data_IF_661784346881
#
_entry.id   IF_661784346881
#
_cell.length_a   1.000
_cell.length_b   1.000
_cell.length_c   1.000
_cell.angle_alpha   90.00
_cell.angle_beta   90.00
_cell.angle_gamma   90.00
#
_symmetry.space_group_name_H-M   'P 1'
#
loop_
_entity.id
_entity.type
_entity.pdbx_description
1 polymer ?
#
# COMPACT_ATOMS: atom_id res chain seq x y z
N UNK A 1 34.97 4.29 -70.91
CA UNK A 1 34.53 2.92 -70.28
C UNK A 1 34.64 3.35 -68.74
N UNK A 2 33.56 4.35 -68.09
CA UNK A 2 33.49 5.32 -66.85
C UNK A 2 32.24 4.89 -66.32
N UNK A 3 31.32 4.67 -66.99
CA UNK A 3 29.62 5.10 -66.58
C UNK A 3 29.36 3.91 -65.44
N UNK A 4 29.54 2.49 -65.67
CA UNK A 4 29.17 1.88 -64.64
C UNK A 4 29.67 1.98 -63.22
N UNK A 5 30.68 2.15 -63.13
CA UNK A 5 30.75 2.39 -61.86
C UNK A 5 31.09 3.85 -61.19
N UNK A 6 30.46 4.91 -61.67
CA UNK A 6 29.69 5.82 -61.36
C UNK A 6 28.52 5.84 -60.34
N UNK A 7 27.41 4.88 -61.10
CA UNK A 7 26.32 4.57 -60.12
C UNK A 7 26.20 3.42 -59.48
N UNK A 8 27.05 2.59 -59.65
CA UNK A 8 27.42 1.66 -58.44
C UNK A 8 28.31 2.30 -57.11
N UNK A 9 29.35 3.36 -56.96
CA UNK A 9 29.42 4.41 -55.97
C UNK A 9 28.42 5.16 -55.59
N UNK A 10 27.11 5.80 -56.31
CA UNK A 10 25.80 6.29 -55.59
C UNK A 10 25.40 5.85 -55.13
N UNK A 11 24.86 4.46 -55.15
CA UNK A 11 23.66 3.94 -55.13
C UNK A 11 24.58 3.36 -53.36
N UNK A 12 25.88 3.12 -53.28
CA UNK A 12 26.67 2.75 -52.15
C UNK A 12 26.88 3.32 -50.91
N UNK A 13 26.70 5.14 -51.37
CA UNK A 13 26.66 6.28 -50.74
C UNK A 13 24.96 6.13 -50.10
N UNK A 14 24.72 6.33 -50.99
CA UNK A 14 22.86 6.44 -50.50
C UNK A 14 22.47 5.40 -49.20
N UNK A 15 22.69 4.24 -49.93
CA UNK A 15 22.57 2.98 -48.50
C UNK A 15 22.79 3.36 -47.00
N UNK A 16 23.88 3.67 -47.44
CA UNK A 16 25.28 4.66 -46.51
C UNK A 16 24.82 5.22 -45.44
N UNK A 17 23.96 6.37 -46.24
CA UNK A 17 23.37 7.84 -45.69
C UNK A 17 21.74 7.37 -44.87
N UNK A 18 21.37 6.74 -45.58
CA UNK A 18 20.04 6.04 -45.00
C UNK A 18 20.60 5.13 -43.74
N UNK A 19 21.25 4.11 -43.59
CA UNK A 19 21.36 3.70 -42.65
C UNK A 19 21.87 4.54 -41.48
N UNK A 20 22.77 5.40 -41.81
CA UNK A 20 23.53 6.75 -40.63
C UNK A 20 21.90 7.53 -40.37
N UNK A 21 21.00 7.98 -40.86
CA UNK A 21 19.93 8.84 -41.05
C UNK A 21 18.54 7.74 -40.21
N UNK A 22 19.05 6.51 -39.63
CA UNK A 22 18.14 5.63 -39.30
C UNK A 22 18.83 5.56 -37.51
N UNK A 23 20.01 5.51 -37.37
CA UNK A 23 20.60 5.96 -35.88
C UNK A 23 20.83 7.36 -35.30
N UNK A 24 19.83 8.11 -36.22
CA UNK A 24 19.48 9.31 -35.60
C UNK A 24 18.32 9.39 -35.01
N UNK A 25 18.25 9.55 -33.83
CA UNK A 25 17.73 8.87 -32.18
C UNK A 25 16.24 9.16 -32.67
N UNK A 26 15.68 7.91 -32.41
CA UNK A 26 14.60 8.11 -32.00
C UNK A 26 14.90 7.97 -29.94
N UNK A 27 14.52 9.09 -29.84
CA UNK A 27 14.44 9.15 -27.87
C UNK A 27 12.88 8.22 -27.84
N UNK A 28 13.27 7.14 -27.35
CA UNK A 28 11.62 6.70 -27.05
C UNK A 28 11.72 6.98 -25.80
N UNK A 29 11.35 8.27 -25.18
CA UNK A 29 10.52 8.33 -23.72
C UNK A 29 10.15 7.32 -23.26
N UNK A 30 10.12 7.06 -22.00
CA UNK A 30 9.22 6.00 -21.40
C UNK A 30 8.38 6.95 -20.30
N UNK A 31 7.86 6.34 -19.64
CA UNK A 31 6.73 6.93 -18.97
C UNK A 31 7.77 7.10 -17.66
N UNK A 32 7.38 9.10 -17.26
CA UNK A 32 8.14 9.58 -16.58
C UNK A 32 7.09 9.86 -15.68
N UNK A 33 7.23 9.36 -14.18
CA UNK A 33 6.37 10.28 -13.33
C UNK A 33 7.43 10.67 -12.59
N UNK A 34 6.69 12.02 -11.99
CA UNK A 34 7.03 12.95 -10.62
C UNK A 34 7.55 12.40 -9.99
N UNK A 35 7.99 11.93 -9.34
CA UNK A 35 8.34 11.69 -7.80
C UNK A 35 8.70 12.48 -6.89
N UNK A 36 7.98 12.86 -6.11
CA UNK A 36 7.97 13.54 -4.44
C UNK A 36 8.71 12.61 -3.24
N UNK A 37 9.34 13.18 -3.09
CA UNK A 37 10.03 12.75 -1.58
C UNK A 37 8.72 13.51 -0.43
N UNK A 38 8.67 12.03 0.70
CA UNK A 38 7.93 12.37 1.81
C UNK A 38 9.14 12.41 3.12
N UNK A 39 9.31 13.44 3.79
CA UNK A 39 10.14 13.10 4.49
C UNK A 39 9.34 13.00 6.07
N UNK A 40 9.90 12.24 6.58
CA UNK A 40 9.19 11.70 7.71
C UNK A 40 9.40 12.34 8.94
N UNK A 41 9.88 13.32 9.04
CA UNK A 41 10.36 14.10 10.46
C UNK A 41 10.82 12.99 11.63
N UNK A 42 11.68 12.46 11.08
CA UNK A 42 11.96 11.28 12.45
C UNK A 42 11.12 10.55 12.56
N UNK A 43 10.35 10.30 11.86
CA UNK A 43 8.85 8.89 12.37
C UNK A 43 9.18 8.01 11.68
N UNK A 44 9.39 6.77 12.15
CA UNK A 44 9.43 5.08 11.59
C UNK A 44 8.25 5.34 10.80
N UNK A 45 9.10 4.82 9.49
CA UNK A 45 7.52 3.49 8.58
C UNK A 45 8.15 2.54 8.18
N UNK A 46 7.96 1.30 8.16
CA UNK A 46 8.22 0.31 7.84
C UNK A 46 7.30 -1.19 7.43
N UNK A 47 7.70 -1.50 6.42
CA UNK A 47 6.57 -2.67 5.47
C UNK A 47 5.39 -1.98 5.13
N UNK A 48 5.22 -0.82 4.69
CA UNK A 48 4.24 0.03 4.38
C UNK A 48 3.29 -0.95 3.17
N UNK A 49 2.18 -1.50 3.02
CA UNK A 49 1.06 -2.47 2.65
C UNK A 49 0.12 -1.38 1.90
N UNK A 50 -0.67 -0.55 2.56
CA UNK A 50 -1.59 0.47 1.75
C UNK A 50 -1.00 1.89 2.31
N UNK A 51 -1.97 2.89 1.60
CA UNK A 51 -2.06 4.22 2.07
C UNK A 51 -3.32 4.62 1.21
N UNK A 52 -3.76 5.92 2.21
CA UNK A 52 -4.70 6.64 1.17
C UNK A 52 -5.06 7.88 2.51
N UNK A 53 -5.25 8.88 1.69
CA UNK A 53 -5.61 10.28 2.10
C UNK A 53 -7.06 10.61 2.65
N UNK A 54 -7.30 10.40 3.54
CA UNK A 54 -8.39 10.81 4.55
C UNK A 54 -9.55 11.88 4.20
N UNK A 55 -10.44 12.09 4.59
CA UNK A 55 -11.20 13.24 4.74
C UNK A 55 -11.22 14.93 5.56
N UNK A 56 -10.25 14.02 6.62
CA UNK A 56 -9.50 15.07 6.96
C UNK A 56 -7.96 15.47 6.97
N UNK A 57 -7.51 15.12 5.82
CA UNK A 57 -6.55 15.47 4.72
C UNK A 57 -4.92 14.90 5.36
N UNK A 58 -5.64 14.00 6.22
CA UNK A 58 -4.08 13.27 6.79
C UNK A 58 -4.09 12.15 5.93
N UNK A 59 -2.51 11.77 5.98
CA UNK A 59 -1.97 10.43 4.55
C UNK A 59 -2.33 9.14 6.42
N UNK A 60 -3.64 8.32 5.67
CA UNK A 60 -3.08 6.65 6.64
C UNK A 60 -2.14 5.87 6.10
N UNK A 61 -1.51 5.24 6.93
CA UNK A 61 -0.51 4.11 6.46
C UNK A 61 -0.73 2.82 7.22
N UNK A 62 -1.00 1.91 6.70
CA UNK A 62 -0.96 0.65 7.36
C UNK A 62 0.38 -0.08 7.37
N UNK A 63 0.67 -0.27 7.87
CA UNK A 63 2.57 -1.47 8.14
C UNK A 63 1.34 -2.58 8.10
N UNK A 64 2.72 -3.76 7.39
CA UNK A 64 2.17 -5.28 7.44
C UNK A 64 1.58 -5.78 8.80
N UNK A 65 2.11 -5.48 10.11
CA UNK A 65 1.65 -5.64 11.11
C UNK A 65 1.25 -5.26 11.83
N UNK A 66 0.05 -4.57 11.49
CA UNK A 66 -1.32 -4.01 12.08
C UNK A 66 -0.82 -2.89 12.87
N UNK A 67 0.21 -2.53 12.34
CA UNK A 67 -0.03 -0.59 12.75
C UNK A 67 -0.55 0.48 12.01
N UNK A 68 -1.25 1.07 12.38
CA UNK A 68 -1.42 2.19 11.19
C UNK A 68 -1.25 3.41 11.82
N UNK A 69 -0.18 4.33 10.87
CA UNK A 69 0.27 5.67 10.86
C UNK A 69 -0.77 6.62 9.94
N UNK A 70 -0.86 7.40 11.43
CA UNK A 70 -1.58 8.81 10.79
C UNK A 70 -1.01 9.85 10.43
N UNK A 71 -0.11 10.54 9.42
CA UNK A 71 0.49 11.55 9.52
C UNK A 71 -0.34 12.85 9.04
N UNK A 72 0.22 14.03 9.38
CA UNK A 72 -0.51 15.49 8.99
C UNK A 72 0.68 15.44 8.23
N UNK A 73 0.39 15.92 7.02
CA UNK A 73 1.59 16.36 5.92
C UNK A 73 1.15 17.70 5.56
N UNK A 74 2.56 18.15 5.16
CA UNK A 74 2.27 19.46 4.70
C UNK A 74 3.09 19.59 3.72
N UNK A 75 2.43 19.93 2.01
CA UNK A 75 3.08 19.71 0.73
C UNK A 75 3.94 21.43 0.67
N UNK A 76 4.98 20.99 0.32
CA UNK A 76 5.63 22.25 0.02
C UNK A 76 6.43 22.28 -1.70
N UNK A 77 6.47 23.51 -1.85
CA UNK A 77 6.52 23.41 -3.59
C UNK A 77 7.29 24.69 -4.04
N UNK A 78 7.96 25.21 -2.95
CA UNK A 78 8.79 26.43 -2.70
C UNK A 78 10.05 25.98 -3.75
N UNK A 79 10.60 26.88 -4.93
CA UNK A 79 11.20 26.59 -5.38
C UNK A 79 11.40 25.56 -6.59
N UNK A 80 10.15 24.97 -7.18
CA UNK A 80 9.63 24.56 -8.41
C UNK A 80 9.99 22.83 -8.02
N UNK A 81 10.47 22.29 -6.86
CA UNK A 81 10.47 20.84 -6.06
C UNK A 81 9.22 20.78 -5.09
N UNK A 82 8.66 19.71 -5.86
CA UNK A 82 7.70 19.28 -4.62
C UNK A 82 8.07 18.65 -3.64
N UNK A 83 7.87 18.76 -2.28
CA UNK A 83 8.22 17.43 -1.26
C UNK A 83 6.73 17.52 -0.39
N UNK A 84 6.91 16.83 0.57
CA UNK A 84 6.37 16.70 1.19
C UNK A 84 6.83 16.36 3.05
N UNK A 85 5.76 16.95 3.85
CA UNK A 85 6.71 17.20 5.02
C UNK A 85 5.70 16.63 6.41
N UNK A 86 5.91 15.36 6.99
CA UNK A 86 5.15 14.93 8.35
C UNK A 86 5.51 16.18 9.34
N UNK A 87 4.12 16.55 9.86
CA UNK A 87 4.49 17.95 10.56
C UNK A 87 4.05 16.97 12.73
N UNK A 88 3.12 16.03 11.99
CA UNK A 88 2.72 15.44 13.23
C UNK A 88 2.50 13.67 12.80
N UNK A 89 2.39 13.21 13.86
CA UNK A 89 2.54 11.39 13.51
C UNK A 89 1.30 11.24 15.15
N UNK A 90 0.11 10.33 14.43
CA UNK A 90 -0.34 9.07 15.72
C UNK A 90 -0.06 7.65 15.24
N UNK A 91 -0.01 6.54 15.99
CA UNK A 91 0.23 5.36 15.49
C UNK A 91 -1.07 4.60 16.09
N UNK A 92 -2.02 3.90 15.64
CA UNK A 92 -3.02 2.73 16.02
C UNK A 92 -2.73 1.66 15.97
N UNK A 93 -2.56 1.06 17.02
CA UNK A 93 -2.63 -0.53 17.72
C UNK A 93 -3.55 -0.93 17.75
N UNK A 94 -4.63 -0.72 17.65
CA UNK A 94 -6.33 -1.40 17.39
C UNK A 94 -5.85 -2.92 16.81
N UNK A 95 -5.15 -2.74 15.66
CA UNK A 95 -5.48 -3.92 14.55
C UNK A 95 -4.85 -4.69 14.78
N UNK A 96 -3.27 -4.59 15.37
CA UNK A 96 -2.46 -5.48 16.06
C UNK A 96 -2.50 -6.04 16.81
N UNK A 97 -3.57 -5.40 17.70
CA UNK A 97 -3.78 -6.42 18.97
C UNK A 97 -5.30 -7.28 18.85
N UNK A 98 -5.47 -7.35 17.71
CA UNK A 98 -6.76 -8.39 17.39
C UNK A 98 -5.98 -9.77 17.12
N UNK A 99 -6.27 -10.72 18.31
CA UNK A 99 -5.59 -12.25 18.66
C UNK A 99 -5.78 -13.01 17.35
N UNK A 100 -4.96 -14.01 16.85
CA UNK A 100 -4.89 -14.81 15.70
C UNK A 100 -5.04 -15.79 16.24
N UNK A 101 -5.90 -17.07 15.58
CA UNK A 101 -6.67 -18.09 16.31
C UNK A 101 -5.56 -19.27 14.86
N UNK A 102 -6.02 -20.89 15.61
CA UNK A 102 -5.62 -21.93 14.60
C UNK A 102 -6.94 -21.87 14.27
N UNK A 103 -6.81 -23.16 12.96
CA UNK A 103 -7.89 -23.91 12.24
C UNK A 103 -8.76 -24.74 13.14
N UNK A 104 -8.19 -24.72 14.55
CA UNK A 104 -8.90 -25.51 15.19
C UNK A 104 -9.73 -24.97 16.70
N UNK A 105 -9.80 -23.59 16.53
CA UNK A 105 -10.16 -22.03 17.29
C UNK A 105 -9.42 -22.03 18.40
N UNK A 106 -8.42 -23.09 18.22
CA UNK A 106 -6.97 -22.28 19.89
C UNK A 106 -6.55 -21.14 18.93
N UNK A 107 -5.95 -20.39 20.12
CA UNK A 107 -5.12 -19.31 19.79
C UNK A 107 -4.04 -19.74 19.60
N UNK A 108 -3.79 -18.91 18.62
CA UNK A 108 -2.95 -18.47 17.73
C UNK A 108 -1.17 -17.81 18.04
N UNK A 109 -1.94 -17.05 19.44
CA UNK A 109 -1.47 -15.82 19.49
C UNK A 109 -2.20 -14.23 19.12
N UNK A 110 -0.93 -13.34 19.18
CA UNK A 110 -1.28 -12.15 19.47
C UNK A 110 -0.04 -10.94 19.00
N UNK A 111 -0.64 -9.82 18.60
CA UNK A 111 0.26 -8.83 19.22
C UNK A 111 0.72 -8.25 17.46
N UNK A 112 0.49 -8.87 16.53
CA UNK A 112 0.42 -8.69 14.70
C UNK A 112 -0.84 -9.57 14.32
N UNK A 113 -0.58 -8.46 12.92
CA UNK A 113 -1.82 -9.05 12.66
C UNK A 113 -1.20 -8.73 10.81
N UNK A 114 -1.31 -9.43 10.01
CA UNK A 114 -1.28 -9.12 8.44
C UNK A 114 -2.33 -8.26 7.62
N UNK A 115 -2.26 -6.75 7.75
CA UNK A 115 -2.90 -5.94 6.94
C UNK A 115 -2.79 -6.16 5.34
N UNK A 116 -3.91 -6.51 4.60
CA UNK A 116 -4.11 -6.55 3.32
C UNK A 116 -4.30 -5.16 2.74
N UNK A 117 -5.38 -4.56 2.81
CA UNK A 117 -5.69 -2.83 3.08
C UNK A 117 -6.06 -2.29 3.82
N UNK A 118 -5.87 -1.00 3.22
CA UNK A 118 -7.19 0.27 4.15
C UNK A 118 -7.40 1.11 2.91
N UNK A 119 -9.03 1.40 3.97
CA UNK A 119 -9.30 2.62 2.75
C UNK A 119 -10.33 3.50 4.28
N UNK A 120 -10.28 4.94 3.95
CA UNK A 120 -10.76 5.84 5.19
C UNK A 120 -11.60 6.71 4.37
N UNK A 121 -12.83 6.56 4.96
CA UNK A 121 -14.19 7.15 5.17
C UNK A 121 -14.80 8.20 6.09
N UNK A 122 -15.81 8.32 5.79
CA UNK A 122 -16.68 9.39 7.17
C UNK A 122 -16.36 10.73 6.87
N UNK A 123 -16.10 11.28 7.39
CA UNK A 123 -15.92 13.31 7.26
C UNK A 123 -14.57 13.91 8.11
N UNK A 124 -14.16 15.37 7.33
CA UNK A 124 -13.00 15.83 7.97
C UNK A 124 -12.71 15.83 9.69
N UNK A 125 -14.49 15.80 10.39
CA UNK A 125 -14.04 15.41 11.30
C UNK A 125 -14.26 14.42 12.00
N UNK A 126 -14.83 13.49 11.57
CA UNK A 126 -15.14 11.90 11.95
C UNK A 126 -14.59 11.20 11.26
N UNK A 127 -13.36 11.26 11.05
CA UNK A 127 -13.10 9.96 9.73
C UNK A 127 -13.00 8.52 10.70
N UNK A 128 -13.13 7.67 9.36
CA UNK A 128 -13.52 6.04 9.93
C UNK A 128 -12.46 5.45 9.48
N UNK A 129 -12.36 4.54 9.58
CA UNK A 129 -10.87 3.33 8.73
C UNK A 129 -11.43 2.60 8.71
N UNK A 130 -11.48 1.46 7.15
CA UNK A 130 -12.03 0.27 7.37
C UNK A 130 -9.98 -0.65 7.11
N UNK A 131 -10.14 -1.71 7.65
CA UNK A 131 -8.83 -2.63 7.51
C UNK A 131 -8.96 -3.68 7.23
N UNK A 132 -8.43 -4.14 6.40
CA UNK A 132 -8.45 -5.50 5.66
C UNK A 132 -7.52 -6.38 6.52
N UNK A 133 -7.62 -7.26 7.63
CA UNK A 133 -6.77 -7.89 7.99
C UNK A 133 -6.53 -9.46 7.84
N UNK A 134 -5.35 -10.26 8.22
CA UNK A 134 -5.11 -11.50 8.34
C UNK A 134 -4.46 -12.10 9.50
N UNK A 135 -4.07 -13.41 9.80
CA UNK A 135 -3.49 -14.17 10.37
C UNK A 135 -1.69 -13.37 10.25
N UNK A 136 -0.95 -12.94 11.16
CA UNK A 136 0.73 -12.68 10.73
C UNK A 136 1.02 -13.85 10.38
N UNK A 137 0.78 -14.94 10.74
CA UNK A 137 1.48 -16.46 10.36
C UNK A 137 1.37 -16.40 8.88
N UNK A 138 2.50 -16.48 8.12
CA UNK A 138 2.45 -17.48 7.24
C UNK A 138 2.89 -18.39 6.74
N UNK A 139 1.82 -19.57 6.42
CA UNK A 139 1.98 -20.91 6.51
C UNK A 139 3.46 -21.54 4.89
N UNK A 140 3.94 -21.97 5.38
CA UNK A 140 5.01 -23.26 5.15
C UNK A 140 6.07 -22.51 4.48
N UNK A 141 6.37 -20.99 4.86
CA UNK A 141 7.34 -20.01 4.43
C UNK A 141 8.30 -20.78 3.08
N UNK A 142 9.63 -21.17 3.40
CA UNK A 142 10.68 -21.81 2.23
C UNK A 142 10.40 -23.39 2.27
N UNK A 143 10.19 -23.52 3.64
CA UNK A 143 10.52 -24.98 4.11
C UNK A 143 9.09 -25.64 4.01
N UNK A 144 8.18 -25.57 3.91
CA UNK A 144 6.92 -26.31 3.82
C UNK A 144 6.38 -26.95 4.47
N UNK A 145 6.84 -26.37 6.21
CA UNK A 145 6.20 -27.23 7.27
C UNK A 145 5.07 -27.27 7.82
N UNK A 146 3.95 -25.78 7.96
CA UNK A 146 2.87 -25.34 8.48
C UNK A 146 1.75 -26.25 9.09
N UNK A 147 1.49 -26.88 9.77
CA UNK A 147 -0.01 -27.15 9.93
C UNK A 147 -0.50 -26.22 10.98
N UNK A 148 -1.83 -26.21 11.20
CA UNK A 148 -2.90 -25.41 12.17
C UNK A 148 -2.98 -24.05 12.06
N UNK A 149 -2.28 -24.05 11.19
CA UNK A 149 -2.69 -22.05 10.63
C UNK A 149 -3.95 -21.67 10.36
N UNK A 150 -4.64 -20.30 11.11
CA UNK A 150 -6.25 -20.50 10.79
C UNK A 150 -6.20 -19.62 8.99
N UNK A 151 -6.45 -20.88 8.29
CA UNK A 151 -6.39 -20.40 6.67
C UNK A 151 -7.81 -19.70 6.42
N UNK A 152 -8.81 -19.55 7.31
CA UNK A 152 -9.58 -18.05 6.95
C UNK A 152 -9.80 -16.57 7.60
N UNK A 153 -8.26 -16.53 8.18
CA UNK A 153 -8.59 -15.79 8.92
C UNK A 153 -8.83 -14.36 8.76
N UNK A 154 -8.88 -14.23 7.44
CA UNK A 154 -9.37 -13.11 6.62
C UNK A 154 -10.49 -11.97 7.63
N UNK A 155 -10.34 -10.85 8.00
CA UNK A 155 -11.14 -9.84 8.27
C UNK A 155 -11.76 -8.27 8.00
N UNK A 156 -12.38 -7.63 7.99
CA UNK A 156 -12.54 -6.33 8.27
C UNK A 156 -13.08 -5.38 9.32
N UNK A 157 -11.87 -4.71 10.10
CA UNK A 157 -12.17 -3.83 11.24
C UNK A 157 -12.39 -2.83 10.79
N UNK A 158 -13.59 -1.84 11.65
CA UNK A 158 -13.98 -1.29 11.70
C UNK A 158 -13.20 0.16 12.34
N UNK A 159 -12.28 0.99 12.50
CA UNK A 159 -11.75 2.07 13.46
C UNK A 159 -12.27 3.48 13.40
N UNK A 160 -13.21 3.75 14.22
CA UNK A 160 -13.70 5.27 14.29
C UNK A 160 -13.06 6.18 15.70
N UNK A 161 -12.77 7.18 15.03
CA UNK A 161 -12.60 8.64 15.52
C UNK A 161 -13.64 9.07 16.61
N UNK A 162 -13.73 9.33 18.16
CA UNK A 162 -14.59 9.96 18.59
C UNK A 162 -13.88 10.88 19.38
N UNK A 163 -14.30 11.80 18.63
CA UNK A 163 -14.07 13.70 19.19
C UNK A 163 -14.55 13.75 20.61
N UNK A 164 -15.94 13.21 20.65
CA UNK A 164 -16.42 13.65 22.12
C UNK A 164 -16.02 13.03 23.49
N UNK A 165 -15.55 12.16 23.46
CA UNK A 165 -14.90 11.37 24.16
C UNK A 165 -13.67 11.00 24.48
N UNK A 166 -12.79 12.29 24.66
CA UNK A 166 -11.17 11.95 24.91
C UNK A 166 -10.19 11.90 23.59
N UNK A 167 -10.89 12.14 22.38
CA UNK A 167 -10.46 12.01 21.71
C UNK A 167 -9.61 10.56 21.26
N UNK A 168 -10.49 9.80 20.92
CA UNK A 168 -9.48 8.22 20.75
C UNK A 168 -10.06 7.35 19.67
N UNK A 169 -9.59 6.48 19.31
CA UNK A 169 -9.54 5.59 17.92
C UNK A 169 -10.92 4.39 19.14
N UNK A 170 -11.18 3.80 18.23
CA UNK A 170 -12.30 2.32 18.66
C UNK A 170 -12.17 1.52 17.45
N UNK A 171 -12.06 0.36 17.87
CA UNK A 171 -12.52 -0.81 17.04
C UNK A 171 -13.44 -1.13 16.81
N UNK A 172 -14.09 -1.70 16.10
CA UNK A 172 -15.25 -2.92 15.80
C UNK A 172 -14.89 -3.72 14.41
N UNK A 173 -15.59 -4.99 14.40
CA UNK A 173 -15.38 -6.03 13.61
C UNK A 173 -16.76 -5.92 13.11
N UNK A 174 -16.86 -6.07 11.47
CA UNK A 174 -17.83 -6.36 10.82
C UNK A 174 -18.92 -7.50 11.23
N UNK A 175 -18.28 -8.72 12.05
CA UNK A 175 -18.80 -9.94 12.31
C UNK A 175 -18.19 -10.40 13.95
N UNK A 176 -18.60 -9.39 15.03
CA UNK A 176 -18.05 -9.71 16.15
C UNK A 176 -18.61 -11.13 16.58
N UNK A 177 -17.89 -12.60 16.91
CA UNK A 177 -18.38 -13.86 17.91
C UNK A 177 -18.64 -14.48 16.58
N UNK A 178 -18.30 -14.76 15.21
CA UNK A 178 -18.36 -16.07 14.36
C UNK A 178 -17.80 -17.40 14.86
N UNK A 179 -18.46 -18.20 15.83
CA UNK A 179 -17.66 -19.90 15.66
C UNK A 179 -17.61 -20.47 14.46
N UNK A 180 -16.64 -20.77 14.13
CA UNK A 180 -16.30 -21.01 12.65
C UNK A 180 -17.13 -22.62 11.89
N UNK A 181 -18.32 -22.81 12.85
CA UNK A 181 -18.56 -24.41 12.59
C UNK A 181 -20.55 -24.15 12.60
N UNK A 182 -20.94 -23.01 12.16
CA UNK A 182 -22.22 -23.27 11.85
C UNK A 182 -22.72 -22.45 10.18
N UNK A 183 -23.89 -22.76 9.72
CA UNK A 183 -23.66 -22.75 8.19
C UNK A 183 -24.77 -21.38 8.00
N UNK A 184 -25.40 -20.68 9.06
CA UNK A 184 -26.48 -19.87 8.84
C UNK A 184 -26.21 -18.72 9.83
N UNK A 185 -25.47 -17.42 8.80
CA UNK A 185 -24.93 -16.29 9.52
C UNK A 185 -24.25 -15.51 7.93
N UNK A 186 -25.65 -14.47 8.25
CA UNK A 186 -25.66 -13.48 7.38
C UNK A 186 -25.41 -12.58 8.38
N UNK A 187 -24.27 -11.55 7.47
CA UNK A 187 -23.44 -10.56 7.69
C UNK A 187 -24.99 -9.40 7.72
N UNK A 188 -25.42 -8.79 8.54
CA UNK A 188 -26.30 -7.58 8.32
C UNK A 188 -25.14 -6.19 8.30
N UNK A 189 -24.93 -5.76 7.66
CA UNK A 189 -24.62 -3.87 7.11
C UNK A 189 -25.52 -3.61 7.76
#
# INVERSE_FOLDING_TARGET
MVLPYFFAFARRLSLLGMVILCFISTQVSAQAFDQYTLNLNGNSLSNGTALEFGPDGRLYVAERYGLIRVYTIVRNDAGGTVSYDVTAAETITLVQQIPNHNDDGQSGGGGLRQVTGLTVAGTATNPVIYVGSSDSRVGAGGSGGDVNLDTNSGMITRLSWTAAVGKRWTSSVACPGQRKITPTMACRW
#
